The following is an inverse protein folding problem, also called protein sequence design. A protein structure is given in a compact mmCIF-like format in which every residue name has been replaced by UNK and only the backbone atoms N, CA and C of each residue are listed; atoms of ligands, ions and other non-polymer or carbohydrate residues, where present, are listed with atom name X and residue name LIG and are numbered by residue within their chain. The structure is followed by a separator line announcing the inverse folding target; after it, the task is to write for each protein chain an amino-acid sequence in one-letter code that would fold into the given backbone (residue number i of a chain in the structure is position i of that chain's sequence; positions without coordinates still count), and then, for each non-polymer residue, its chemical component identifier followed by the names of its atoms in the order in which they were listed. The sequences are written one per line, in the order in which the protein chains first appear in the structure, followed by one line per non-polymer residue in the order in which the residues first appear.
data_IF_836671449633
#
_entry.id   IF_836671449633
#
_cell.length_a   1.000
_cell.length_b   1.000
_cell.length_c   1.000
_cell.angle_alpha   90.00
_cell.angle_beta   90.00
_cell.angle_gamma   90.00
#
_symmetry.space_group_name_H-M   'P 1'
#
loop_
_entity.id
_entity.type
_entity.pdbx_description
1 polymer ?
#
# COMPACT_ATOMS: atom_id res chain seq x y z
N UNK A 1 2.46 6.79 -21.62
CA UNK A 1 1.31 5.50 -21.42
C UNK A 1 1.75 3.91 -21.20
N UNK A 2 2.02 3.89 -20.66
CA UNK A 2 2.75 2.76 -19.94
C UNK A 2 2.25 1.87 -18.68
N UNK A 3 1.22 1.20 -19.78
CA UNK A 3 0.29 -0.23 -19.49
C UNK A 3 -0.39 0.01 -17.92
N UNK A 4 -1.01 0.91 -17.93
CA UNK A 4 -2.82 1.12 -17.20
C UNK A 4 -2.82 0.29 -15.60
N UNK A 5 -1.71 0.51 -15.01
CA UNK A 5 -1.53 -0.75 -14.05
C UNK A 5 -1.37 0.63 -12.68
N UNK A 6 -1.88 0.41 -11.76
CA UNK A 6 -1.38 1.26 -10.65
C UNK A 6 -0.85 0.77 -9.27
N UNK A 7 -0.08 2.07 -8.80
CA UNK A 7 1.10 1.65 -7.72
C UNK A 7 0.34 2.16 -7.00
N UNK A 8 -0.25 1.39 -5.49
CA UNK A 8 -0.68 2.21 -4.24
C UNK A 8 0.24 2.67 -3.11
N UNK A 9 0.26 3.92 -3.10
CA UNK A 9 1.26 4.46 -1.85
C UNK A 9 0.45 4.90 -0.43
N UNK A 10 0.48 4.57 0.60
CA UNK A 10 -0.11 4.64 1.66
C UNK A 10 1.11 5.26 3.00
N UNK A 11 0.92 6.52 3.18
CA UNK A 11 1.98 7.17 4.11
C UNK A 11 1.42 7.29 5.53
N UNK A 12 2.31 6.74 6.31
CA UNK A 12 1.84 6.83 7.97
C UNK A 12 2.98 7.48 8.85
N UNK A 13 2.70 7.96 9.74
CA UNK A 13 3.12 8.87 10.79
C UNK A 13 2.91 7.87 12.16
N UNK A 14 2.80 6.70 12.43
CA UNK A 14 2.76 5.78 13.45
C UNK A 14 4.10 5.82 13.82
N UNK A 15 4.23 5.47 15.45
CA UNK A 15 5.71 5.16 15.66
C UNK A 15 5.55 3.77 16.04
N UNK A 16 5.25 2.29 15.22
CA UNK A 16 5.83 1.04 15.14
C UNK A 16 6.72 0.87 14.55
N UNK A 17 7.38 -0.73 14.95
CA UNK A 17 7.89 -1.43 14.24
C UNK A 17 7.50 -2.26 12.74
N UNK A 18 8.33 -2.36 11.82
CA UNK A 18 7.79 -2.65 10.86
C UNK A 18 6.70 -4.28 10.44
N UNK A 19 6.94 -5.00 11.87
CA UNK A 19 6.11 -6.07 11.58
C UNK A 19 4.61 -5.46 12.26
N UNK A 20 4.24 -4.81 13.37
CA UNK A 20 3.20 -4.59 13.94
C UNK A 20 2.67 -3.56 12.32
N UNK A 21 3.05 -2.59 11.52
CA UNK A 21 2.98 -2.29 10.42
C UNK A 21 1.57 -2.28 9.27
N UNK A 22 3.06 -4.11 9.37
CA UNK A 22 2.70 -5.14 7.89
C UNK A 22 1.23 -5.83 8.61
N UNK A 23 0.62 -6.24 10.03
CA UNK A 23 0.08 -6.38 10.60
C UNK A 23 -1.24 -5.43 10.38
N UNK A 24 -1.15 -4.67 10.91
CA UNK A 24 -2.33 -3.61 11.05
C UNK A 24 -3.05 -2.91 9.77
N UNK A 25 -1.90 -2.40 8.34
CA UNK A 25 -2.17 -1.86 7.72
C UNK A 25 -2.61 -2.76 6.46
N UNK A 26 -1.79 -4.31 5.71
CA UNK A 26 -2.11 -5.19 4.84
C UNK A 26 -3.44 -5.14 4.60
N UNK A 27 -4.54 -5.62 5.99
CA UNK A 27 -6.02 -5.51 5.43
C UNK A 27 -6.31 -4.04 4.72
N UNK A 28 -5.85 -2.97 5.16
CA UNK A 28 -6.48 -1.67 4.61
C UNK A 28 -5.89 -1.62 3.37
N UNK A 29 -4.76 -1.65 3.36
CA UNK A 29 -4.67 -1.96 1.65
C UNK A 29 -5.04 -2.43 0.72
N UNK A 30 -5.13 -4.05 0.75
CA UNK A 30 -5.88 -5.04 0.18
C UNK A 30 -7.46 -4.71 0.03
N UNK A 31 -8.20 -3.88 0.60
CA UNK A 31 -9.64 -3.12 0.46
C UNK A 31 -9.26 -2.36 -0.27
N UNK A 32 -8.36 -1.40 -0.40
CA UNK A 32 -7.93 -0.10 -1.15
C UNK A 32 -7.49 -0.86 -2.76
N UNK A 33 -6.37 -1.83 -2.55
CA UNK A 33 -6.80 -2.61 -4.17
C UNK A 33 -7.82 -3.17 -5.01
N UNK A 34 -8.81 -3.82 -3.71
CA UNK A 34 -10.19 -4.39 -4.73
C UNK A 34 -10.84 -3.07 -4.85
N UNK A 35 -11.08 -2.07 -4.30
CA UNK A 35 -11.72 -0.67 -4.79
C UNK A 35 -11.35 0.19 -6.08
N UNK A 36 -10.18 0.10 -6.52
CA UNK A 36 -9.21 0.68 -6.91
C UNK A 36 -9.00 0.10 -8.35
N UNK A 37 -9.04 -1.37 -8.31
CA UNK A 37 -9.41 -2.31 -9.41
C UNK A 37 -10.54 -2.22 -9.89
N UNK A 38 -11.78 -2.56 -9.08
CA UNK A 38 -13.32 -2.43 -9.48
C UNK A 38 -13.49 -0.48 -9.98
N UNK A 39 -13.32 -0.06 -9.60
CA UNK A 39 -13.66 1.34 -9.96
C UNK A 39 -13.00 1.77 -11.25
N UNK A 40 -11.46 1.31 -11.17
CA UNK A 40 -10.80 1.92 -12.63
C UNK A 40 -10.57 1.08 -13.71
N UNK A 41 -10.96 -0.46 -13.35
CA UNK A 41 -10.38 -1.81 -14.20
C UNK A 41 -8.80 -1.62 -14.43
N UNK A 42 -7.91 -1.16 -13.69
CA UNK A 42 -6.58 -1.35 -14.21
C UNK A 42 -6.32 -1.81 -12.80
N UNK A 43 -5.32 -2.80 -13.00
CA UNK A 43 -4.31 -3.57 -12.01
C UNK A 43 -3.42 -3.13 -11.21
N UNK A 44 -3.56 -2.92 -9.82
CA UNK A 44 -3.00 -2.37 -9.00
C UNK A 44 -1.48 -3.38 -8.77
N UNK A 45 -0.67 -3.09 -9.45
CA UNK A 45 0.76 -3.83 -9.36
C UNK A 45 1.62 -4.33 -8.28
N UNK A 46 1.24 -3.08 -7.39
CA UNK A 46 2.91 -3.01 -6.06
C UNK A 46 1.24 -2.08 -5.55
N UNK A 47 1.82 -2.79 -3.52
CA UNK A 47 1.46 -1.81 -2.91
C UNK A 47 2.14 -1.41 -2.25
N UNK A 48 2.68 -0.30 -1.30
CA UNK A 48 3.63 0.02 -0.19
C UNK A 48 2.75 1.16 0.87
N UNK A 49 3.65 0.92 1.67
CA UNK A 49 3.23 1.73 3.07
C UNK A 49 4.54 2.56 3.24
N UNK A 50 4.70 3.94 2.86
CA UNK A 50 5.66 5.05 3.63
C UNK A 50 5.90 5.25 5.53
N UNK A 51 6.94 4.42 6.07
CA UNK A 51 6.31 4.96 7.49
C UNK A 51 7.66 5.79 7.79
N UNK A 52 7.07 7.04 8.06
CA UNK A 52 7.64 8.57 8.35
C UNK A 52 8.56 8.00 9.95
N UNK A 53 8.16 6.65 10.70
CA UNK A 53 8.96 6.57 11.96
C UNK A 53 10.01 5.85 11.89
N UNK A 54 10.36 5.14 10.43
CA UNK A 54 11.45 4.17 10.36
C UNK A 54 11.85 4.56 9.51
N UNK A 55 11.30 5.86 8.38
CA UNK A 55 12.09 6.40 7.35
C UNK A 55 12.20 5.53 6.21
N UNK A 56 11.01 4.75 5.97
CA UNK A 56 11.53 4.00 4.79
C UNK A 56 10.03 3.35 4.64
N UNK A 57 10.09 3.07 3.06
CA UNK A 57 8.94 2.29 2.62
C UNK A 57 8.82 0.33 2.85
N UNK A 58 7.63 0.16 2.98
CA UNK A 58 7.37 -1.21 3.10
C UNK A 58 6.49 -2.00 2.18
N UNK A 59 7.31 -2.30 1.71
CA UNK A 59 6.42 -3.04 0.56
C UNK A 59 5.31 -4.50 0.80
N UNK A 60 4.27 -4.69 0.10
CA UNK A 60 3.32 -5.80 0.29
C UNK A 60 3.44 -6.56 -0.78
N UNK A 61 3.20 -7.96 -0.21
CA UNK A 61 2.89 -8.85 -1.39
C UNK A 61 1.70 -9.72 -1.10
#
# INVERSE_FOLDING_TARGET
EEEGELVLIDYKTDRLDEEKLRLFYKPQLEIYREALEQLTNQKVKEMALYSFHLGKEIAFS
#
